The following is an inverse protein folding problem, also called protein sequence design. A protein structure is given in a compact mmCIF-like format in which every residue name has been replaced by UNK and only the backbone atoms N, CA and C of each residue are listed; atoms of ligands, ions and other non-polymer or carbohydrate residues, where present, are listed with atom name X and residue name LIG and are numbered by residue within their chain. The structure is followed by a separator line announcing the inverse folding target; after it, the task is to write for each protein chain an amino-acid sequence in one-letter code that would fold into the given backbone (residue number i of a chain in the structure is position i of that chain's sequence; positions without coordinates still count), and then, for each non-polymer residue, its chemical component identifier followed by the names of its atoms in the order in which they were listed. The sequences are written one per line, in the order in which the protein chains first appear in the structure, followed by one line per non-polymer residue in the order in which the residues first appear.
data_IF_467159800962
#
_entry.id   IF_467159800962
#
_cell.length_a   1.000
_cell.length_b   1.000
_cell.length_c   1.000
_cell.angle_alpha   90.00
_cell.angle_beta   90.00
_cell.angle_gamma   90.00
#
_symmetry.space_group_name_H-M   'P 1'
#
loop_
_entity.id
_entity.type
_entity.pdbx_description
1 polymer ?
#
# COMPACT_ATOMS: atom_id res chain seq x y z
N UNK A 1 3.88 5.63 23.89
CA UNK A 1 4.57 5.63 22.71
C UNK A 1 3.89 5.42 21.62
N UNK A 2 4.65 6.27 20.90
CA UNK A 2 4.10 6.15 19.07
C UNK A 2 4.75 5.30 18.55
N UNK A 3 4.13 4.79 17.75
CA UNK A 3 4.39 3.73 16.46
C UNK A 3 3.39 3.96 15.19
N UNK A 4 3.54 4.33 14.20
CA UNK A 4 2.83 4.99 13.74
C UNK A 4 3.35 4.77 11.83
N UNK A 5 3.14 4.00 11.26
CA UNK A 5 3.82 4.37 9.78
C UNK A 5 2.65 4.53 8.87
N UNK A 6 2.60 5.36 7.65
CA UNK A 6 1.88 5.21 6.15
C UNK A 6 2.64 5.60 5.21
N UNK A 7 1.87 4.53 4.71
CA UNK A 7 2.60 4.27 3.38
C UNK A 7 1.64 3.97 2.20
N UNK A 8 2.25 4.41 0.85
CA UNK A 8 1.74 4.55 -0.10
C UNK A 8 1.94 3.80 -1.21
N UNK A 9 1.59 2.79 -1.62
CA UNK A 9 2.67 1.80 -3.03
C UNK A 9 1.75 0.93 -3.72
N UNK A 10 2.24 -0.08 -4.56
CA UNK A 10 2.03 -0.86 -5.07
C UNK A 10 2.13 -1.92 -4.90
N UNK A 11 1.03 -3.26 -5.22
CA UNK A 11 1.27 -4.29 -5.02
C UNK A 11 1.69 -4.99 -5.56
N UNK A 12 3.50 -6.12 -4.94
CA UNK A 12 4.26 -6.40 -5.87
C UNK A 12 3.60 -8.36 -6.51
N UNK A 13 2.71 -8.58 -5.71
CA UNK A 13 1.50 -10.02 -6.51
C UNK A 13 0.10 -10.00 -5.81
N UNK A 14 -0.30 -10.47 -5.89
CA UNK A 14 -1.90 -10.98 -5.54
C UNK A 14 -1.65 -11.12 -3.73
N UNK A 15 -2.42 -10.28 -2.66
CA UNK A 15 -2.07 -10.95 -1.47
C UNK A 15 -2.84 -12.18 -1.20
N UNK A 16 -2.30 -12.58 -0.01
CA UNK A 16 -2.27 -13.60 0.25
C UNK A 16 -2.71 -13.79 1.51
N UNK A 17 -4.11 -14.41 1.53
CA UNK A 17 -5.02 -14.92 2.59
C UNK A 17 -4.71 -16.41 3.27
N UNK A 18 -4.56 -16.02 4.75
CA UNK A 18 -4.31 -17.55 4.87
C UNK A 18 -5.26 -17.43 6.82
N UNK A 19 -5.55 -18.41 6.38
CA UNK A 19 -6.77 -18.71 8.18
C UNK A 19 -5.52 -19.66 9.41
N UNK A 20 -6.01 -18.95 10.43
CA UNK A 20 -4.74 -19.46 11.05
C UNK A 20 -6.11 -20.99 11.94
N UNK A 21 -5.78 -22.12 12.84
CA UNK A 21 -6.20 -22.40 13.62
C UNK A 21 -6.72 -22.18 14.45
N UNK A 22 -6.64 -20.98 14.82
CA UNK A 22 -7.26 -20.49 15.69
C UNK A 22 -8.89 -19.57 15.14
N UNK A 23 -8.95 -19.48 13.67
CA UNK A 23 -10.14 -18.82 13.14
C UNK A 23 -9.28 -17.53 12.95
N UNK A 24 -8.80 -16.78 13.15
CA UNK A 24 -7.96 -15.61 12.94
C UNK A 24 -7.65 -15.76 10.66
N UNK A 25 -7.65 -14.65 10.69
CA UNK A 25 -7.19 -14.58 9.10
C UNK A 25 -5.98 -13.68 8.95
N UNK A 26 -5.11 -14.06 8.57
CA UNK A 26 -3.98 -13.07 8.13
C UNK A 26 -3.85 -12.72 6.31
N UNK A 27 -3.67 -11.60 5.71
CA UNK A 27 -3.08 -11.33 4.63
C UNK A 27 -1.95 -11.15 4.74
N UNK A 28 -0.82 -11.54 4.38
CA UNK A 28 0.40 -10.77 3.83
C UNK A 28 0.70 -10.34 2.51
N UNK A 29 1.12 -9.35 2.60
CA UNK A 29 1.42 -8.61 1.05
C UNK A 29 2.61 -7.88 1.01
N UNK A 30 2.83 -6.99 -0.41
CA UNK A 30 4.19 -6.37 0.06
C UNK A 30 4.08 -5.26 -0.88
N UNK A 31 4.72 -4.52 -0.65
CA UNK A 31 4.11 -3.12 -1.01
C UNK A 31 5.47 -2.28 -1.67
N UNK A 32 5.16 -2.14 -2.87
CA UNK A 32 6.77 -1.07 -3.86
C UNK A 32 6.77 0.12 -3.56
N UNK A 33 7.41 0.61 -2.91
CA UNK A 33 6.84 2.63 -2.41
C UNK A 33 8.56 3.11 -2.67
N UNK A 34 7.95 4.24 -4.00
CA UNK A 34 8.99 4.20 -4.52
C UNK A 34 9.48 5.71 -3.68
N UNK A 35 11.30 4.99 -3.65
CA UNK A 35 11.82 6.26 -2.68
C UNK A 35 12.52 7.51 -3.72
N UNK A 36 12.27 6.99 -4.90
CA UNK A 36 13.15 8.02 -6.16
C UNK A 36 13.00 7.50 -7.07
N UNK A 37 13.05 7.97 -7.74
CA UNK A 37 13.10 7.45 -9.30
C UNK A 37 13.84 5.95 -9.72
N UNK A 38 14.77 6.27 -8.93
CA UNK A 38 15.45 4.77 -9.37
C UNK A 38 15.72 3.47 -8.02
N UNK A 39 15.01 3.99 -7.05
CA UNK A 39 15.41 3.35 -5.85
C UNK A 39 13.48 3.04 -5.05
N UNK A 40 13.73 1.68 -5.26
CA UNK A 40 12.00 1.27 -4.98
C UNK A 40 12.48 0.42 -3.35
N UNK A 41 11.45 0.87 -2.25
CA UNK A 41 11.24 -0.26 -1.33
C UNK A 41 10.60 -0.99 -1.44
N UNK A 42 10.87 -2.64 -0.78
CA UNK A 42 9.87 -3.41 -0.68
C UNK A 42 9.77 -3.52 0.73
N UNK A 43 8.09 -3.36 1.06
CA UNK A 43 8.17 -3.31 2.57
C UNK A 43 6.43 -4.45 3.10
N UNK A 44 7.09 -5.27 3.54
CA UNK A 44 5.71 -6.41 3.75
C UNK A 44 5.02 -5.74 5.05
N UNK A 45 4.03 -6.21 4.68
CA UNK A 45 2.54 -5.66 5.46
C UNK A 45 2.00 -7.07 6.16
N UNK A 46 1.35 -6.69 6.96
CA UNK A 46 0.54 -7.96 7.06
C UNK A 46 -0.50 -7.18 7.81
N UNK A 47 -2.07 -7.76 7.30
CA UNK A 47 -2.94 -7.44 8.34
C UNK A 47 -4.22 -8.81 8.29
N UNK A 48 -4.91 -8.10 9.86
CA UNK A 48 -5.40 -9.29 10.28
C UNK A 48 -6.98 -9.11 10.07
N UNK A 49 -7.63 -10.05 10.34
CA UNK A 49 -9.30 -10.24 10.21
C UNK A 49 -9.78 -9.41 9.09
N UNK A 50 -10.41 -7.87 9.85
CA UNK A 50 -11.54 -7.80 8.86
C UNK A 50 -10.62 -7.28 7.58
N UNK A 51 -9.42 -6.36 8.11
CA UNK A 51 -8.23 -5.58 7.29
C UNK A 51 -7.85 -6.23 6.18
N UNK A 52 -7.40 -7.94 6.77
CA UNK A 52 -7.29 -9.29 5.94
C UNK A 52 -8.18 -9.04 4.54
N UNK A 53 -9.36 -9.20 5.34
CA UNK A 53 -11.04 -9.47 4.15
C UNK A 53 -10.21 -8.48 3.43
N UNK A 54 -10.50 -7.51 3.58
CA UNK A 54 -10.31 -6.63 2.88
C UNK A 54 -9.45 -6.82 1.80
N UNK A 55 -8.06 -6.64 1.75
CA UNK A 55 -6.72 -6.45 1.40
C UNK A 55 -7.01 -7.98 0.22
N UNK A 56 -7.61 -8.95 1.13
CA UNK A 56 -7.39 -10.22 -0.12
C UNK A 56 -8.94 -9.84 -1.03
N UNK A 57 -9.85 -9.39 -1.13
CA UNK A 57 -10.73 -9.20 -1.63
C UNK A 57 -10.84 -8.25 -2.55
N UNK A 58 -10.03 -7.32 -2.30
CA UNK A 58 -9.89 -5.93 -3.15
C UNK A 58 -8.79 -5.66 -3.59
N UNK A 59 -7.95 -5.64 -3.24
CA UNK A 59 -6.54 -5.48 -3.87
C UNK A 59 -5.83 -6.73 -5.03
N UNK A 60 -5.12 -6.65 -6.05
CA UNK A 60 -4.25 -7.10 -6.77
C UNK A 60 -3.28 -6.62 -7.17
N UNK A 61 -2.21 -7.94 -7.60
CA UNK A 61 -0.55 -7.43 -8.05
C UNK A 61 -0.90 -5.84 -8.56
N UNK A 62 -0.30 -4.79 -8.32
CA UNK A 62 0.14 -3.42 -9.42
C UNK A 62 -0.50 -2.52 -8.82
N UNK A 63 -2.13 -2.93 -7.82
CA UNK A 63 -3.16 -1.83 -7.60
C UNK A 63 -1.77 -0.86 -6.30
N UNK A 64 -2.57 0.07 -6.17
CA UNK A 64 -1.55 0.92 -5.90
C UNK A 64 -3.04 1.25 -3.96
N UNK A 65 -1.74 0.85 -2.90
CA UNK A 65 -2.98 1.19 -1.72
C UNK A 65 -2.12 1.87 -0.54
N UNK A 66 -2.63 2.78 -0.06
CA UNK A 66 -2.45 3.27 0.78
C UNK A 66 -2.24 2.74 2.66
N UNK A 67 -1.95 2.32 3.33
CA UNK A 67 -1.86 1.49 4.11
C UNK A 67 -1.44 2.26 5.54
N UNK A 68 -2.21 1.97 6.72
CA UNK A 68 -1.88 2.92 8.11
C UNK A 68 -1.66 1.77 8.91
N UNK A 69 -0.62 2.10 9.46
CA UNK A 69 -0.12 0.42 10.95
C UNK A 69 0.46 0.84 11.60
N UNK A 70 1.66 0.34 12.31
CA UNK A 70 2.52 0.28 12.87
C UNK A 70 3.86 -0.57 12.13
N UNK A 71 5.04 -0.54 13.01
CA UNK A 71 6.11 -1.07 13.09
C UNK A 71 6.23 -2.48 13.61
N UNK A 72 6.35 -3.27 13.10
CA UNK A 72 6.19 -4.65 13.74
C UNK A 72 7.38 -5.26 13.73
N UNK A 73 8.43 -5.96 15.01
CA UNK A 73 9.84 -5.93 14.64
C UNK A 73 9.40 -7.67 15.26
N UNK A 74 9.74 -8.75 14.73
CA UNK A 74 9.97 -10.11 14.79
C UNK A 74 11.25 -10.45 14.52
N UNK A 75 11.34 -11.37 16.09
CA UNK A 75 12.63 -12.16 16.58
C UNK A 75 13.01 -13.28 16.36
N UNK A 76 13.91 -14.10 15.98
CA UNK A 76 13.41 -15.61 16.03
C UNK A 76 15.33 -16.13 16.48
N UNK A 77 15.48 -16.99 16.20
CA UNK A 77 16.54 -17.89 15.92
C UNK A 77 16.38 -19.08 15.19
N UNK A 78 17.15 -18.76 14.11
CA UNK A 78 17.06 -20.33 13.24
C UNK A 78 17.97 -21.52 13.26
N UNK A 79 17.57 -22.13 12.53
CA UNK A 79 18.31 -23.60 12.96
C UNK A 79 19.63 -23.23 13.20
N UNK A 80 20.71 -22.76 12.74
CA UNK A 80 21.95 -22.37 13.17
C UNK A 80 21.70 -21.60 14.18
N UNK A 81 20.55 -21.85 15.28
CA UNK A 81 21.12 -20.35 16.17
C UNK A 81 21.05 -19.02 16.05
N UNK A 82 21.37 -18.44 15.02
CA UNK A 82 21.49 -17.24 14.78
C UNK A 82 20.25 -16.34 15.06
N UNK A 83 20.39 -15.34 15.92
CA UNK A 83 18.74 -14.78 15.95
C UNK A 83 18.78 -14.03 14.48
N UNK A 84 17.41 -13.67 14.20
CA UNK A 84 16.93 -13.25 12.98
C UNK A 84 16.14 -12.30 12.71
N UNK A 85 15.79 -11.26 12.81
CA UNK A 85 15.23 -10.33 12.74
C UNK A 85 14.42 -9.86 11.50
N UNK A 86 12.68 -10.19 11.29
CA UNK A 86 11.94 -9.19 10.67
C UNK A 86 11.55 -8.11 10.56
N UNK A 87 11.44 -7.10 10.18
CA UNK A 87 10.38 -5.51 10.39
C UNK A 87 9.11 -5.80 9.86
N UNK A 88 8.31 -6.06 9.89
CA UNK A 88 6.99 -5.51 9.27
C UNK A 88 5.90 -4.46 9.47
N UNK A 89 5.02 -4.35 8.45
CA UNK A 89 3.92 -3.25 9.17
C UNK A 89 2.58 -3.88 9.21
N UNK A 90 2.52 -3.69 10.69
CA UNK A 90 0.99 -4.09 10.80
C UNK A 90 -0.10 -3.58 10.58
N UNK A 91 -1.36 -3.64 9.44
CA UNK A 91 -2.30 -2.56 8.88
C UNK A 91 -2.95 -2.95 9.53
N UNK A 92 -3.92 -1.53 9.85
CA UNK A 92 -4.83 -1.33 10.69
C UNK A 92 -5.53 -1.15 9.54
N UNK A 93 -5.64 0.07 9.10
CA UNK A 93 -6.35 0.43 7.94
C UNK A 93 -5.80 0.36 6.95
N UNK A 94 -6.42 0.06 5.76
CA UNK A 94 -6.44 0.46 4.29
C UNK A 94 -7.32 0.94 3.11
N UNK A 95 -6.80 1.65 2.37
CA UNK A 95 -7.25 2.51 1.66
C UNK A 95 -6.80 2.52 0.17
N UNK A 96 -7.77 2.07 -0.81
CA UNK A 96 -7.12 2.01 -2.12
C UNK A 96 -8.00 2.79 -3.39
N UNK A 97 -7.40 2.89 -4.42
CA UNK A 97 -8.05 3.68 -5.67
C UNK A 97 -8.73 2.77 -6.61
N UNK A 98 -9.67 2.64 -7.20
CA UNK A 98 -10.27 1.59 -7.65
C UNK A 98 -9.45 1.84 -8.67
N UNK A 99 -9.29 0.58 -9.40
CA UNK A 99 -8.68 0.09 -10.40
C UNK A 99 -9.30 1.03 -11.59
N UNK A 100 -8.57 1.27 -12.62
CA UNK A 100 -8.72 2.20 -13.25
C UNK A 100 -9.38 1.23 -14.50
N UNK A 101 -10.31 0.57 -14.08
CA UNK A 101 -10.93 -0.42 -14.72
C UNK A 101 -10.61 -0.01 -16.41
N UNK A 102 -9.93 -0.31 -16.87
CA UNK A 102 -10.11 0.36 -17.97
C UNK A 102 -10.43 0.11 -18.81
N UNK A 103 -11.60 0.19 -18.86
CA UNK A 103 -12.20 0.14 -19.51
C UNK A 103 -12.06 0.90 -19.64
N UNK A 104 -12.42 1.74 -20.22
CA UNK A 104 -12.29 1.82 -20.70
C UNK A 104 -11.69 2.84 -20.54
N UNK A 105 -11.39 2.79 -20.42
CA UNK A 105 -10.46 3.81 -20.69
C UNK A 105 -10.43 3.87 -22.01
N UNK A 106 -10.42 3.93 -21.92
CA UNK A 106 -11.04 4.35 -23.05
C UNK A 106 -11.07 5.73 -23.22
N UNK A 107 -11.05 5.24 -23.70
CA UNK A 107 -10.94 5.97 -24.00
C UNK A 107 -11.31 7.37 -23.82
N UNK A 108 -11.48 7.40 -24.53
CA UNK A 108 -11.72 8.05 -24.54
C UNK A 108 -12.35 8.86 -23.66
N UNK A 109 -11.53 9.11 -23.23
CA UNK A 109 -11.62 9.24 -22.94
C UNK A 109 -10.73 10.79 -22.62
N UNK A 110 -11.01 11.04 -23.05
CA UNK A 110 -10.45 11.93 -22.88
C UNK A 110 -10.09 13.03 -22.83
N UNK A 111 -11.11 13.04 -22.77
CA UNK A 111 -11.26 14.09 -22.31
C UNK A 111 -11.20 14.71 -21.22
N UNK A 112 -11.20 14.52 -20.65
CA UNK A 112 -10.67 15.01 -20.07
C UNK A 112 -9.97 15.50 -19.72
N UNK A 113 -10.06 16.21 -19.97
CA UNK A 113 -9.39 17.41 -20.38
C UNK A 113 -9.05 17.91 -20.04
N UNK A 114 -8.51 18.06 -19.85
CA UNK A 114 -7.83 19.17 -20.33
C UNK A 114 -8.26 19.96 -19.99
N UNK A 115 -8.88 20.12 -18.74
CA UNK A 115 -9.48 21.18 -18.43
C UNK A 115 -8.08 21.23 -17.76
N UNK A 116 -8.10 22.59 -17.87
CA UNK A 116 -7.20 23.20 -17.20
C UNK A 116 -7.43 23.99 -16.65
N UNK A 117 -7.13 24.34 -15.77
CA UNK A 117 -7.44 25.09 -15.00
C UNK A 117 -7.66 25.85 -14.82
N UNK A 118 -8.07 26.51 -14.07
CA UNK A 118 -7.17 27.37 -13.50
C UNK A 118 -6.64 27.34 -13.05
N UNK A 119 -5.78 26.04 -12.30
CA UNK A 119 -4.98 26.18 -11.62
C UNK A 119 -3.60 26.72 -12.23
N UNK A 120 -3.69 26.63 -13.13
CA UNK A 120 -2.50 27.58 -13.75
C UNK A 120 -2.41 28.51 -12.88
N UNK A 121 -3.76 29.53 -12.91
CA UNK A 121 -3.59 30.90 -12.24
C UNK A 121 -3.43 31.03 -11.10
N UNK A 122 -3.63 29.89 -10.29
CA UNK A 122 -3.12 29.96 -9.18
C UNK A 122 -1.72 29.99 -9.47
N UNK A 123 -1.52 29.41 -9.95
CA UNK A 123 0.27 29.20 -10.25
C UNK A 123 0.45 30.55 -9.82
N UNK A 124 0.09 31.21 -10.22
CA UNK A 124 1.03 32.17 -10.53
C UNK A 124 0.73 32.53 -9.31
N UNK A 125 0.20 32.14 -8.96
CA UNK A 125 -0.08 32.98 -7.57
C UNK A 125 0.73 32.30 -7.03
N UNK A 126 1.47 31.62 -7.36
CA UNK A 126 2.28 30.72 -6.90
C UNK A 126 2.95 30.91 -5.93
N UNK A 127 2.33 31.52 -5.68
CA UNK A 127 2.68 31.77 -4.70
C UNK A 127 2.12 31.42 -3.95
N UNK A 128 1.98 30.11 -3.77
CA UNK A 128 1.78 29.47 -2.93
C UNK A 128 2.80 29.32 -1.63
N UNK A 129 2.29 29.71 -1.69
CA UNK A 129 3.31 29.58 -0.25
C UNK A 129 3.53 28.06 0.03
N UNK A 130 3.60 27.70 -0.37
CA UNK A 130 4.13 26.31 0.05
C UNK A 130 4.35 25.69 -0.54
#
# INVERSE_FOLDING_TARGET
MLNSVNLQGRLTRDPELRELATGKKITNFTLAVERSKEVTDFIRCVAFDRVADTAASYLKKGDMAIVAGRLTVRTWKDKEEKTREETTVTVYEINFTPRAREEPRNAEAPERPKYQPPFEDLDDGGELPF
#
